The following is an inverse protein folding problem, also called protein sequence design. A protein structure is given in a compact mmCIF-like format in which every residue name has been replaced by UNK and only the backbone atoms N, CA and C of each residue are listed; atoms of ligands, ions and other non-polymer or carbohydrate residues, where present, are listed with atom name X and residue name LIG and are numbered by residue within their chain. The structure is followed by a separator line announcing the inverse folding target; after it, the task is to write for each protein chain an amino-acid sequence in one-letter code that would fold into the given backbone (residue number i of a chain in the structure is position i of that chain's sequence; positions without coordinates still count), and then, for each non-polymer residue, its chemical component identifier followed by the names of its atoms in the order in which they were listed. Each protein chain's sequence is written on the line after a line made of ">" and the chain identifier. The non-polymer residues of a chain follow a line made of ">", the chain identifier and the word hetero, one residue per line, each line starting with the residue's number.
data_IF_081239600498
#
_entry.id   IF_081239600498
#
_cell.length_a   1.000
_cell.length_b   1.000
_cell.length_c   1.000
_cell.angle_alpha   90.00
_cell.angle_beta   90.00
_cell.angle_gamma   90.00
#
_symmetry.space_group_name_H-M   'P 1'
#
loop_
_entity.id
_entity.type
_entity.pdbx_description
1 polymer ?
#
# COMPACT_ATOMS: atom_id res chain seq x y z
N UNK A 1 24.75 -4.30 -13.14
CA UNK A 1 23.62 -3.71 -13.39
C UNK A 1 22.13 -4.09 -12.34
N UNK A 2 22.04 -5.05 -12.11
CA UNK A 2 20.80 -5.72 -11.04
C UNK A 2 21.37 -5.56 -9.62
N UNK A 3 22.68 -4.96 -9.70
CA UNK A 3 23.40 -5.47 -8.35
C UNK A 3 23.42 -4.13 -7.32
N UNK A 4 22.74 -2.77 -8.26
CA UNK A 4 22.38 -1.80 -7.65
C UNK A 4 21.09 -1.42 -7.25
N UNK A 5 19.66 -2.08 -7.72
CA UNK A 5 18.44 -2.13 -7.83
C UNK A 5 18.11 -2.65 -6.32
N UNK A 6 18.40 -2.85 -5.88
CA UNK A 6 17.88 -3.02 -4.28
C UNK A 6 18.49 -2.01 -2.97
N UNK A 7 19.36 -1.27 -3.66
CA UNK A 7 19.30 0.15 -2.72
C UNK A 7 18.72 1.46 -3.10
N UNK A 8 17.95 1.21 -4.45
CA UNK A 8 17.27 2.76 -5.18
C UNK A 8 16.06 2.35 -4.18
N UNK A 9 15.97 4.65 -4.00
CA UNK A 9 15.07 4.73 -3.38
C UNK A 9 13.58 3.43 -3.65
N UNK A 10 13.23 3.96 -4.97
CA UNK A 10 12.11 3.24 -5.14
C UNK A 10 11.58 1.93 -5.09
N UNK A 11 12.45 1.16 -5.16
CA UNK A 11 12.26 -0.47 -4.52
C UNK A 11 12.30 -0.05 -3.00
N UNK A 12 12.93 0.73 -2.16
CA UNK A 12 12.65 0.79 -0.44
C UNK A 12 10.81 0.95 -0.64
N UNK A 13 11.08 2.24 -1.26
CA UNK A 13 9.63 3.08 -1.00
C UNK A 13 8.37 1.53 -1.67
N UNK A 14 8.31 0.87 -2.35
CA UNK A 14 7.47 0.15 -3.07
C UNK A 14 7.26 -1.02 -1.86
N UNK A 15 8.36 -0.99 -1.35
CA UNK A 15 8.36 -2.43 -0.35
C UNK A 15 8.37 -1.94 1.24
N UNK A 16 8.61 -0.45 1.22
CA UNK A 16 8.20 -0.31 2.62
C UNK A 16 9.31 -0.21 3.44
N UNK A 17 10.21 -0.34 2.77
CA UNK A 17 11.83 -0.63 3.65
C UNK A 17 12.20 0.72 4.53
N UNK A 18 12.51 0.23 5.97
CA UNK A 18 13.18 1.34 6.87
C UNK A 18 14.77 1.34 7.21
N UNK A 19 15.60 1.88 7.06
CA UNK A 19 16.81 1.58 7.85
C UNK A 19 16.67 1.22 9.25
N UNK A 20 16.92 0.49 9.77
CA UNK A 20 16.97 -0.24 11.02
C UNK A 20 18.48 0.52 12.16
N UNK A 21 18.40 0.29 13.84
CA UNK A 21 19.62 1.52 14.38
C UNK A 21 20.86 0.58 14.25
N UNK A 22 20.51 -0.73 13.84
CA UNK A 22 21.55 -2.00 13.64
C UNK A 22 21.84 -2.25 13.02
N UNK A 23 22.06 -1.09 11.57
CA UNK A 23 21.78 -1.65 10.12
C UNK A 23 21.40 -2.13 9.43
N UNK A 24 21.12 -1.78 7.96
CA UNK A 24 20.28 -2.65 7.39
C UNK A 24 18.65 -2.13 7.35
N UNK A 25 18.07 -3.28 6.74
CA UNK A 25 16.31 -2.96 6.71
C UNK A 25 15.41 -3.46 7.48
N UNK A 26 14.77 -2.94 7.41
CA UNK A 26 13.47 -3.51 7.44
C UNK A 26 12.24 -2.72 6.99
N UNK A 27 11.12 -3.93 6.68
CA UNK A 27 10.14 -3.09 5.89
C UNK A 27 8.77 -3.00 6.90
N UNK A 28 7.96 -2.18 6.59
CA UNK A 28 7.14 -1.97 8.32
C UNK A 28 5.66 -2.99 7.63
N UNK A 29 5.35 -3.41 6.32
CA UNK A 29 4.94 -4.36 5.95
C UNK A 29 4.47 -5.48 6.32
N UNK A 30 3.78 -6.02 7.38
CA UNK A 30 4.03 -7.24 7.89
C UNK A 30 2.37 -8.00 7.04
N UNK A 31 2.14 -8.05 5.82
CA UNK A 31 1.12 -8.54 5.28
C UNK A 31 1.28 -9.83 4.80
N UNK A 32 0.92 -11.28 4.83
CA UNK A 32 1.20 -12.76 4.87
C UNK A 32 1.04 -12.55 3.00
N UNK A 33 2.55 -13.13 2.46
CA UNK A 33 2.45 -13.16 0.89
C UNK A 33 2.49 -11.59 0.03
N UNK A 34 2.87 -10.56 0.71
CA UNK A 34 3.47 -9.42 0.60
C UNK A 34 4.82 -9.44 0.00
N UNK A 35 5.92 -10.45 0.34
CA UNK A 35 7.21 -10.60 0.02
C UNK A 35 6.75 -11.78 -0.44
N UNK A 36 8.02 -12.33 -1.82
CA UNK A 36 8.55 -13.04 -2.42
C UNK A 36 9.60 -14.45 -1.92
N UNK A 37 10.67 -13.71 -1.46
CA UNK A 37 11.72 -13.92 -0.56
C UNK A 37 11.29 -14.34 1.06
N UNK A 38 11.85 -15.94 1.03
CA UNK A 38 11.72 -15.77 2.72
C UNK A 38 12.04 -14.71 3.54
N UNK A 39 13.07 -14.24 3.25
CA UNK A 39 13.60 -13.24 4.26
C UNK A 39 13.54 -11.72 3.74
N UNK A 40 12.41 -11.76 2.86
CA UNK A 40 12.27 -10.50 2.13
C UNK A 40 12.06 -9.16 3.13
N UNK A 41 11.20 -9.52 4.05
CA UNK A 41 11.14 -8.15 4.61
C UNK A 41 12.50 -7.50 5.74
N UNK A 42 13.33 -8.21 5.55
CA UNK A 42 14.81 -7.38 6.31
C UNK A 42 16.11 -7.76 4.76
N UNK A 43 15.40 -7.99 3.89
CA UNK A 43 16.55 -8.36 3.13
C UNK A 43 15.84 -7.70 1.28
N UNK A 44 16.41 -6.56 1.30
CA UNK A 44 15.66 -5.74 -0.30
C UNK A 44 16.49 -6.62 -1.44
N UNK A 45 17.74 -7.13 -1.35
CA UNK A 45 18.42 -7.76 -2.50
C UNK A 45 17.93 -9.57 -2.88
N UNK A 46 17.58 -10.12 -1.80
CA UNK A 46 16.65 -11.17 -1.72
C UNK A 46 15.14 -11.20 -2.17
N UNK A 47 14.70 -10.26 -2.02
CA UNK A 47 13.45 -9.88 -2.25
C UNK A 47 13.35 -9.30 -4.18
N UNK A 48 14.33 -8.77 -4.08
CA UNK A 48 14.77 -8.16 -5.51
C UNK A 48 14.51 -9.49 -6.81
N UNK A 49 15.68 -10.42 -6.07
CA UNK A 49 16.02 -11.31 -7.05
C UNK A 49 14.90 -12.48 -6.97
N UNK A 50 13.96 -12.74 -6.02
CA UNK A 50 12.72 -13.37 -6.18
C UNK A 50 11.89 -12.93 -6.65
N UNK A 51 11.83 -11.64 -6.82
CA UNK A 51 10.26 -10.88 -7.56
C UNK A 51 10.83 -10.88 -9.13
N UNK A 52 12.02 -10.87 -9.12
CA UNK A 52 12.43 -10.91 -10.97
C UNK A 52 12.26 -12.53 -11.34
N UNK A 53 12.61 -13.31 -10.49
CA UNK A 53 12.23 -14.69 -10.76
C UNK A 53 10.93 -15.45 -10.97
N UNK A 54 10.10 -14.82 -9.64
CA UNK A 54 9.03 -14.92 -10.22
C UNK A 54 8.19 -14.24 -11.12
N UNK A 55 8.64 -13.01 -12.35
CA UNK A 55 8.14 -12.68 -13.48
C UNK A 55 8.11 -14.00 -14.21
N UNK A 56 9.14 -14.40 -14.47
CA UNK A 56 9.47 -15.72 -15.45
C UNK A 56 8.28 -16.98 -14.81
N UNK A 57 7.90 -17.21 -13.90
CA UNK A 57 6.94 -18.27 -13.33
C UNK A 57 5.66 -17.98 -13.41
N UNK A 58 5.00 -19.24 -13.88
CA UNK A 58 3.49 -19.28 -13.89
C UNK A 58 2.74 -19.16 -12.53
N UNK A 59 3.56 -19.54 -11.63
CA UNK A 59 3.23 -19.63 -10.08
C UNK A 59 2.69 -18.69 -9.59
N UNK A 60 1.23 -19.19 -8.56
CA UNK A 60 0.24 -17.97 -7.98
C UNK A 60 1.31 -17.71 -6.78
N UNK A 61 0.74 -16.00 -6.85
CA UNK A 61 1.97 -15.68 -5.56
C UNK A 61 0.89 -14.90 -4.65
N UNK A 62 0.83 -14.25 -3.75
CA UNK A 62 0.42 -13.31 -2.50
C UNK A 62 -0.93 -13.86 -2.09
N UNK A 63 -1.83 -12.81 -1.74
CA UNK A 63 -3.05 -13.33 -0.74
C UNK A 63 -3.94 -13.33 -1.94
N UNK A 64 -3.82 -12.99 -3.29
CA UNK A 64 -4.93 -12.86 -3.91
C UNK A 64 -4.56 -14.23 -5.38
N UNK A 65 -3.95 -15.00 -4.92
CA UNK A 65 -3.65 -15.90 -5.83
C UNK A 65 -3.35 -15.52 -7.16
N UNK A 66 -2.79 -15.10 -7.59
CA UNK A 66 -2.26 -14.22 -9.07
C UNK A 66 -0.73 -14.68 -9.59
N UNK A 67 -0.29 -14.51 -10.99
CA UNK A 67 0.75 -14.90 -10.87
C UNK A 67 1.85 -13.47 -10.67
N UNK A 68 3.04 -13.30 -10.33
CA UNK A 68 3.75 -12.44 -9.87
C UNK A 68 3.38 -10.95 -10.53
N UNK A 69 3.86 -10.94 -12.00
CA UNK A 69 3.08 -9.94 -12.54
C UNK A 69 1.95 -9.02 -12.15
N UNK A 70 1.08 -9.72 -11.80
CA UNK A 70 -0.30 -9.50 -11.66
C UNK A 70 -0.76 -9.07 -10.55
N UNK A 71 0.28 -9.83 -9.30
CA UNK A 71 -0.18 -9.35 -7.85
C UNK A 71 0.26 -8.02 -7.35
N UNK A 72 2.05 -7.98 -7.81
CA UNK A 72 3.00 -7.04 -7.80
C UNK A 72 2.91 -6.00 -8.79
N UNK A 73 1.91 -5.22 -9.13
CA UNK A 73 2.27 -4.63 -10.89
C UNK A 73 2.74 -3.21 -10.61
N UNK A 74 2.99 -2.32 -9.64
CA UNK A 74 4.03 -1.70 -9.38
C UNK A 74 5.13 -1.79 -9.21
N UNK A 75 5.89 -3.08 -8.86
CA UNK A 75 6.96 -3.45 -8.72
C UNK A 75 7.07 -4.52 -10.33
N UNK A 76 6.80 -4.72 -11.14
CA UNK A 76 6.58 -5.15 -12.39
C UNK A 76 7.10 -4.12 -13.42
N UNK A 77 6.50 -3.00 -13.57
CA UNK A 77 6.05 -1.87 -14.04
C UNK A 77 7.71 -1.04 -14.31
N UNK A 78 7.78 -0.56 -12.91
CA UNK A 78 9.10 -0.30 -12.50
C UNK A 78 10.75 -0.81 -12.86
N UNK A 79 10.26 -2.35 -12.33
CA UNK A 79 11.47 -3.24 -12.66
C UNK A 79 11.48 -3.67 -14.20
N UNK A 80 10.65 -3.63 -15.02
CA UNK A 80 10.36 -3.56 -16.29
C UNK A 80 10.91 -2.40 -16.97
N UNK A 81 10.98 -1.11 -16.45
CA UNK A 81 11.31 -0.07 -17.49
C UNK A 81 13.01 -0.03 -16.76
N UNK A 82 13.69 0.06 -15.69
CA UNK A 82 15.05 -0.24 -14.95
C UNK A 82 15.52 -1.84 -15.83
N UNK A 83 15.40 -3.12 -16.02
CA UNK A 83 16.29 -3.78 -16.73
C UNK A 83 16.03 -3.74 -17.89
N UNK A 84 14.56 -3.43 -19.16
CA UNK A 84 14.66 -3.31 -19.78
C UNK A 84 14.03 -5.23 -20.37
N UNK A 85 12.93 -5.23 -19.44
CA UNK A 85 12.47 -6.91 -19.80
C UNK A 85 11.46 -6.74 -21.09
N UNK A 86 12.21 -7.86 -21.54
CA UNK A 86 11.53 -8.31 -23.20
C UNK A 86 10.11 -8.81 -22.82
N UNK A 87 9.16 -8.39 -22.99
CA UNK A 87 7.73 -9.12 -22.51
C UNK A 87 7.47 -10.48 -23.45
N UNK A 88 8.47 -10.82 -24.61
CA UNK A 88 7.99 -11.56 -25.19
C UNK A 88 8.21 -13.36 -25.03
N UNK A 89 9.55 -12.70 -23.50
CA UNK A 89 9.93 -13.91 -23.25
C UNK A 89 9.68 -14.37 -21.86
N UNK A 90 8.46 -13.77 -21.67
CA UNK A 90 7.93 -13.82 -20.13
C UNK A 90 6.45 -14.81 -20.62
N UNK A 91 5.90 -15.75 -19.59
CA UNK A 91 4.46 -16.14 -19.77
C UNK A 91 3.67 -15.14 -20.18
N UNK A 92 2.57 -15.40 -21.40
CA UNK A 92 1.69 -14.68 -21.73
C UNK A 92 1.00 -14.54 -20.63
N UNK A 93 0.04 -13.37 -19.47
CA UNK A 93 -0.56 -13.17 -18.66
C UNK A 93 -1.33 -11.51 -18.97
N UNK A 94 -3.01 -11.70 -18.63
CA UNK A 94 -3.78 -10.70 -19.09
C UNK A 94 -4.23 -9.86 -17.87
N UNK A 95 -3.82 -10.28 -16.56
CA UNK A 95 -3.78 -9.22 -15.48
C UNK A 95 -5.53 -8.84 -15.36
N UNK A 96 -6.58 -9.84 -15.76
CA UNK A 96 -7.51 -9.07 -15.97
C UNK A 96 -8.30 -8.49 -14.97
N UNK A 97 -7.96 -9.32 -13.34
CA UNK A 97 -8.92 -8.68 -12.47
C UNK A 97 -7.68 -7.14 -11.83
N UNK A 98 -6.49 -7.22 -12.33
CA UNK A 98 -6.03 -5.93 -11.81
C UNK A 98 -6.57 -5.05 -13.06
N UNK A 99 -7.01 -5.14 -14.24
CA UNK A 99 -7.57 -4.15 -15.31
C UNK A 99 -9.00 -3.73 -14.99
N UNK A 100 -9.87 -5.04 -14.64
CA UNK A 100 -11.00 -4.98 -13.92
C UNK A 100 -11.06 -3.83 -12.79
N UNK A 101 -10.38 -3.84 -11.86
CA UNK A 101 -10.30 -3.21 -10.74
C UNK A 101 -9.70 -1.74 -11.12
N UNK A 102 -9.47 -1.68 -11.87
CA UNK A 102 -8.87 -0.15 -12.05
C UNK A 102 -9.63 0.63 -12.95
N UNK A 103 -10.29 -0.28 -14.10
CA UNK A 103 -11.78 0.20 -14.73
C UNK A 103 -12.66 0.90 -13.32
N UNK A 104 -12.54 -0.25 -12.60
CA UNK A 104 -13.68 0.31 -11.24
C UNK A 104 -13.61 1.43 -10.97
N UNK A 105 -11.99 1.26 -10.51
CA UNK A 105 -11.53 2.33 -9.38
C UNK A 105 -11.73 4.22 -10.19
N UNK A 106 -11.71 4.31 -11.71
CA UNK A 106 -11.79 5.09 -12.63
C UNK A 106 -10.97 6.25 -12.14
N UNK A 107 -9.89 6.36 -11.73
CA UNK A 107 -9.18 7.03 -11.08
C UNK A 107 -9.10 8.28 -11.89
N UNK A 108 -9.15 9.66 -11.10
CA UNK A 108 -9.11 11.14 -12.17
C UNK A 108 -7.91 11.36 -11.32
N UNK A 109 -8.10 11.81 -9.98
CA UNK A 109 -7.07 12.24 -8.90
C UNK A 109 -6.65 11.81 -7.29
N UNK A 110 -5.40 12.12 -6.78
CA UNK A 110 -5.76 11.47 -5.41
C UNK A 110 -5.77 12.99 -4.55
N UNK A 111 -6.54 12.39 -3.13
CA UNK A 111 -6.77 13.69 -2.04
C UNK A 111 -6.39 12.98 -0.94
N UNK A 112 -5.63 13.84 -0.36
CA UNK A 112 -5.40 13.40 0.98
C UNK A 112 -6.28 13.61 2.00
N UNK A 113 -6.54 12.82 3.21
CA UNK A 113 -7.76 12.95 3.68
C UNK A 113 -6.84 13.32 5.43
N UNK A 114 -7.38 14.25 5.52
CA UNK A 114 -6.43 14.29 7.53
C UNK A 114 -7.42 14.42 8.37
N UNK A 115 -8.29 13.12 9.27
CA UNK A 115 -9.14 13.63 9.87
C UNK A 115 -8.04 13.88 11.38
N UNK A 116 -9.13 14.74 11.70
CA UNK A 116 -8.01 16.05 13.04
C UNK A 116 -7.68 15.02 14.22
N UNK A 117 -6.68 15.28 15.28
CA UNK A 117 -6.52 14.63 16.49
C UNK A 117 -7.84 14.04 17.57
N UNK A 118 -7.93 13.03 17.74
CA UNK A 118 -8.81 12.32 18.59
C UNK A 118 -8.61 12.02 20.18
N UNK A 119 -8.75 12.88 20.89
CA UNK A 119 -8.28 12.50 22.43
C UNK A 119 -8.46 11.64 22.68
N UNK A 120 -9.40 10.81 22.71
CA UNK A 120 -10.48 10.14 23.37
C UNK A 120 -9.89 8.36 23.34
N UNK A 121 -8.98 8.53 22.09
CA UNK A 121 -8.45 7.18 21.37
C UNK A 121 -6.60 7.26 21.22
N UNK A 122 -6.17 6.86 22.11
CA UNK A 122 -4.57 6.63 21.85
C UNK A 122 -4.14 6.15 20.61
N UNK A 123 -5.05 5.50 19.67
CA UNK A 123 -4.39 5.62 18.91
C UNK A 123 -4.74 6.41 17.46
N UNK A 124 -5.87 7.42 18.09
CA UNK A 124 -6.12 8.51 16.92
C UNK A 124 -5.33 9.42 17.76
N UNK A 125 -4.81 9.52 18.52
CA UNK A 125 -4.29 11.04 19.19
C UNK A 125 -3.02 11.69 18.59
N UNK A 126 -3.18 11.36 17.65
CA UNK A 126 -2.40 12.22 16.69
C UNK A 126 -2.43 12.77 14.94
N UNK A 127 -4.15 12.54 15.51
CA UNK A 127 -4.60 12.51 13.92
C UNK A 127 -4.83 11.26 12.75
N UNK A 128 -4.93 11.22 11.65
CA UNK A 128 -4.58 9.69 10.75
C UNK A 128 -4.50 10.26 9.33
N UNK A 129 -3.96 9.32 8.43
CA UNK A 129 -4.17 10.44 6.89
C UNK A 129 -4.13 8.64 6.10
N UNK A 130 -5.18 9.02 5.39
CA UNK A 130 -6.13 8.14 4.29
C UNK A 130 -5.46 8.85 3.04
N UNK A 131 -5.56 8.31 1.79
CA UNK A 131 -6.18 8.76 0.46
C UNK A 131 -7.21 8.08 -0.39
N UNK A 132 -7.65 8.84 -0.63
CA UNK A 132 -8.74 9.02 -1.66
C UNK A 132 -8.79 9.68 -2.92
N UNK A 133 -9.18 7.80 -3.75
CA UNK A 133 -8.95 8.39 -5.04
C UNK A 133 -10.27 8.37 -5.78
N UNK A 134 -10.43 9.89 -6.22
CA UNK A 134 -11.10 10.92 -6.63
C UNK A 134 -11.56 10.11 -8.06
N UNK A 135 -12.51 9.80 -8.72
CA UNK A 135 -13.51 9.28 -9.66
C UNK A 135 -13.23 10.15 -10.82
N UNK A 136 -13.34 9.47 -12.37
CA UNK A 136 -13.44 11.08 -13.13
C UNK A 136 -15.27 11.32 -13.30
N UNK A 137 -15.63 12.77 -13.35
CA UNK A 137 -16.86 13.25 -13.46
C UNK A 137 -17.48 12.72 -11.65
N UNK A 138 -16.76 12.65 -10.96
CA UNK A 138 -17.47 12.81 -9.74
C UNK A 138 -17.86 13.73 -9.29
N UNK A 139 -18.78 13.90 -8.76
CA UNK A 139 -19.69 14.86 -7.70
C UNK A 139 -19.35 15.16 -6.79
N UNK A 140 -20.12 16.25 -5.83
CA UNK A 140 -20.37 15.61 -4.38
C UNK A 140 -20.95 15.11 -3.55
N UNK A 141 -22.11 14.33 -4.12
CA UNK A 141 -22.84 13.32 -3.68
C UNK A 141 -22.23 11.82 -3.95
N UNK A 142 -21.54 11.81 -5.32
CA UNK A 142 -20.68 10.78 -5.83
C UNK A 142 -19.33 10.21 -4.57
N UNK A 143 -18.63 11.18 -4.42
CA UNK A 143 -17.13 11.42 -3.49
C UNK A 143 -17.85 10.10 -2.59
N UNK A 144 -18.69 10.41 -2.03
CA UNK A 144 -18.55 9.62 -1.09
C UNK A 144 -18.10 7.88 -1.07
N UNK A 145 -18.53 7.24 -2.31
CA UNK A 145 -18.27 6.26 -3.16
C UNK A 145 -16.86 6.05 -3.32
N UNK A 146 -16.28 7.21 -3.60
CA UNK A 146 -15.07 6.71 -3.93
C UNK A 146 -13.96 5.85 -2.76
N UNK A 147 -13.08 5.03 -3.71
CA UNK A 147 -12.81 4.33 -2.65
C UNK A 147 -11.53 5.04 -2.16
N UNK A 148 -10.95 4.71 -0.60
CA UNK A 148 -9.81 5.10 -0.17
C UNK A 148 -9.07 4.00 0.62
N UNK A 149 -7.69 4.25 0.42
CA UNK A 149 -6.30 3.46 1.09
C UNK A 149 -6.08 4.15 2.20
N UNK A 150 -6.42 3.39 3.05
CA UNK A 150 -5.83 3.07 4.26
C UNK A 150 -4.61 2.54 5.04
N UNK A 151 -4.02 2.86 5.83
CA UNK A 151 -3.10 2.18 6.79
C UNK A 151 -3.29 1.79 8.18
N UNK A 152 -3.49 0.88 8.84
CA UNK A 152 -3.87 1.04 9.60
C UNK A 152 -2.91 -0.43 10.93
N UNK A 153 -2.99 -0.07 12.35
CA UNK A 153 -2.46 -1.10 13.29
C UNK A 153 -3.71 -2.32 13.07
N UNK A 154 -3.14 -3.64 12.83
CA UNK A 154 -4.09 -4.60 13.52
C UNK A 154 -4.23 -4.64 14.72
N UNK A 155 -4.89 -4.48 15.72
CA UNK A 155 -5.23 -4.18 16.89
C UNK A 155 -5.51 -5.07 17.88
N UNK A 156 -5.05 -6.43 18.01
CA UNK A 156 -5.73 -7.56 18.26
C UNK A 156 -5.72 -8.06 20.26
N UNK A 157 -4.91 -6.54 20.26
CA UNK A 157 -4.43 -7.06 22.11
C UNK A 157 -5.32 -6.59 23.41
N UNK A 158 -6.28 -7.22 23.97
CA UNK A 158 -7.43 -7.12 24.86
C UNK A 158 -7.02 -6.59 25.87
N UNK A 159 -5.47 -6.88 26.33
CA UNK A 159 -4.54 -5.96 27.19
C UNK A 159 -4.32 -4.58 27.37
N UNK A 160 -4.93 -3.70 28.11
CA UNK A 160 -4.80 -2.56 28.33
C UNK A 160 -2.90 -2.03 27.98
N UNK A 161 -2.25 -2.99 29.01
CA UNK A 161 -0.57 -2.67 29.65
C UNK A 161 -0.12 -3.13 27.82
N UNK A 162 -0.17 -4.04 27.65
CA UNK A 162 0.25 -4.53 25.99
C UNK A 162 0.18 -3.44 24.39
N UNK A 163 -1.54 -3.33 24.77
CA UNK A 163 -1.45 -2.04 23.77
C UNK A 163 -0.73 -0.96 23.92
N UNK A 164 -0.92 -0.40 25.31
CA UNK A 164 -0.29 0.87 25.27
C UNK A 164 1.47 0.76 25.32
N UNK A 165 2.17 -0.89 25.29
CA UNK A 165 3.51 -0.83 24.93
C UNK A 165 3.52 -0.80 23.91
N UNK A 166 2.60 -1.86 23.00
CA UNK A 166 2.61 -2.41 21.45
C UNK A 166 2.32 -0.67 20.73
N UNK A 167 1.48 0.49 20.95
CA UNK A 167 0.99 1.61 20.41
C UNK A 167 2.30 2.48 20.71
N UNK A 168 2.83 2.80 21.59
CA UNK A 168 4.00 3.39 21.78
C UNK A 168 5.47 3.08 21.25
N UNK A 169 5.60 1.51 21.37
CA UNK A 169 6.87 1.03 20.57
C UNK A 169 6.71 1.21 18.86
N UNK A 170 5.30 1.12 18.54
CA UNK A 170 5.13 0.45 16.76
C UNK A 170 4.99 -0.98 16.66
N UNK A 171 4.91 -1.84 17.82
CA UNK A 171 4.85 -3.24 17.86
C UNK A 171 3.73 -3.57 17.07
N UNK A 172 2.71 -3.07 17.09
CA UNK A 172 1.38 -3.63 16.03
C UNK A 172 1.72 -3.56 14.24
N UNK A 173 1.25 -4.75 14.36
CA UNK A 173 1.35 -5.36 12.61
C UNK A 173 0.50 -4.08 11.96
N UNK A 174 1.32 -3.53 10.52
CA UNK A 174 0.16 -2.48 9.82
C UNK A 174 0.04 -3.68 8.77
N UNK A 175 -1.04 -3.04 8.41
CA UNK A 175 -1.62 -3.44 7.13
C UNK A 175 -2.83 -2.82 6.36
N UNK A 176 -2.88 -2.27 5.00
CA UNK A 176 -3.37 -1.62 4.02
C UNK A 176 -4.71 -2.38 3.80
N UNK A 177 -5.78 -1.86 3.90
CA UNK A 177 -7.32 -1.72 3.32
C UNK A 177 -7.93 -0.51 2.23
N UNK A 178 -8.74 -1.01 1.71
CA UNK A 178 -9.50 -0.23 1.00
C UNK A 178 -10.79 -0.15 1.18
N UNK A 179 -11.70 0.69 1.53
CA UNK A 179 -13.20 0.88 1.91
C UNK A 179 -13.78 2.00 1.00
N UNK A 180 -15.14 2.07 0.61
CA UNK A 180 -15.62 3.35 0.36
C UNK A 180 -15.33 4.49 1.33
N UNK A 181 -15.35 5.54 0.95
CA UNK A 181 -14.95 6.97 1.52
C UNK A 181 -16.21 7.31 2.68
N UNK A 182 -17.05 6.71 2.40
CA UNK A 182 -18.67 7.05 3.26
C UNK A 182 -18.12 6.63 5.00
N UNK A 183 -17.63 5.43 4.89
CA UNK A 183 -17.33 4.14 5.55
C UNK A 183 -16.51 5.11 6.95
N UNK A 184 -15.27 5.75 6.59
CA UNK A 184 -14.64 6.58 7.02
C UNK A 184 -14.90 8.45 7.32
N UNK A 185 -15.49 8.51 6.49
CA UNK A 185 -16.57 9.94 6.81
C UNK A 185 -17.62 9.53 7.92
N UNK A 186 -18.45 8.93 7.72
CA UNK A 186 -19.29 8.73 9.05
C UNK A 186 -18.41 8.28 10.25
N UNK A 187 -17.35 7.87 10.24
CA UNK A 187 -16.56 7.26 11.40
C UNK A 187 -15.93 8.32 12.59
N UNK A 188 -15.33 9.10 11.22
CA UNK A 188 -14.59 10.51 11.81
C UNK A 188 -15.44 11.23 11.95
N UNK A 189 -16.74 11.47 11.21
CA UNK A 189 -17.73 13.29 10.64
C UNK A 189 -18.79 13.06 12.82
N UNK A 190 -19.43 11.52 12.39
CA UNK A 190 -20.73 11.38 12.86
C UNK A 190 -20.35 10.59 14.39
N UNK A 191 -19.61 9.93 14.62
CA UNK A 191 -19.41 8.81 15.66
C UNK A 191 -18.01 9.65 16.59
N UNK A 192 -17.09 10.05 15.78
CA UNK A 192 -16.12 11.03 16.66
C UNK A 192 -16.14 12.35 16.78
N UNK A 193 -16.98 12.92 15.45
CA UNK A 193 -16.87 14.54 15.90
C UNK A 193 -15.66 15.03 15.66
N UNK A 194 -14.72 14.77 14.13
CA UNK A 194 -13.83 15.05 13.98
C UNK A 194 -13.76 16.12 12.94
N UNK A 195 -13.09 17.39 12.74
CA UNK A 195 -13.16 18.09 11.55
C UNK A 195 -12.09 16.78 10.33
N UNK A 196 -12.33 17.23 9.08
CA UNK A 196 -11.66 16.10 8.02
C UNK A 196 -11.09 17.38 7.28
N UNK A 197 -10.19 17.21 6.72
CA UNK A 197 -9.22 18.06 6.25
C UNK A 197 -9.06 17.00 4.73
N UNK A 198 -9.27 17.99 3.60
CA UNK A 198 -9.19 17.15 2.37
C UNK A 198 -7.91 17.88 1.71
N UNK A 199 -6.95 17.62 1.31
CA UNK A 199 -6.10 18.15 0.22
C UNK A 199 -5.94 17.71 -1.41
N UNK A 200 -6.27 18.25 -2.10
CA UNK A 200 -6.04 17.21 -3.36
C UNK A 200 -4.48 17.45 -3.76
N UNK A 201 -3.74 16.33 -3.95
CA UNK A 201 -2.49 15.88 -4.35
C UNK A 201 -1.92 16.96 -6.52
N UNK A 202 -1.20 17.67 -6.28
CA UNK A 202 -1.40 17.78 -8.04
C UNK A 202 -0.16 16.85 -8.27
N UNK A 203 -0.98 15.16 -8.85
CA UNK A 203 -0.35 13.98 -9.87
C UNK A 203 -0.66 14.59 -11.21
N UNK A 204 0.63 14.09 -11.95
CA UNK A 204 -0.08 13.77 -13.37
C UNK A 204 -0.59 12.32 -13.43
N UNK A 205 -1.35 12.30 -14.51
CA UNK A 205 -2.26 11.11 -15.41
C UNK A 205 -1.22 9.98 -15.18
N UNK A 206 0.08 10.11 -15.39
CA UNK A 206 1.00 9.08 -15.31
C UNK A 206 1.04 8.31 -13.98
N UNK A 207 1.38 9.38 -12.59
CA UNK A 207 1.77 9.30 -11.26
C UNK A 207 0.26 9.02 -10.52
N UNK A 208 -1.04 8.73 -11.16
CA UNK A 208 -2.38 8.19 -10.41
C UNK A 208 -2.35 7.20 -11.00
N UNK A 209 -1.94 6.60 -11.79
CA UNK A 209 -1.71 4.84 -12.33
C UNK A 209 -0.94 3.64 -11.60
#
# INVERSE_FOLDING_TARGET
>A
VASNLSEERLWHLLLHYRPTIGGGYESEADEAGFFLAANGKTDPQAELQQTIASFFSTELVGRSRQPARCAFIARYHWLKAELGIDETRLPPQSCDRFHAWLKELNPASITLIFPSAYMNNPSSMFGHLLLRVDQKNQTEQTRLLAYTVNYSADVTSDNGIVFAVLGVTGGFKGFFSTHPYYIKAREYGDFENRDIWEYRLDLSPEQIK
#
